data_IF_137058924319
#
_entry.id   IF_137058924319
#
_cell.length_a   1.000
_cell.length_b   1.000
_cell.length_c   1.000
_cell.angle_alpha   90.00
_cell.angle_beta   90.00
_cell.angle_gamma   90.00
#
_symmetry.space_group_name_H-M   'P 1'
#
loop_
_entity.id
_entity.type
_entity.pdbx_description
1 polymer ?
#
# COMPACT_ATOMS: atom_id res chain seq x y z
N UNK A 1 -21.82 30.69 12.56
CA UNK A 1 -22.04 30.00 11.43
C UNK A 1 -21.18 29.88 10.30
N UNK A 2 -20.44 31.21 10.25
CA UNK A 2 -19.14 30.99 9.10
C UNK A 2 -18.21 30.08 9.91
N UNK A 3 -17.77 30.54 10.88
CA UNK A 3 -16.58 29.93 12.04
C UNK A 3 -16.72 28.32 11.82
N UNK A 4 -17.76 27.92 11.77
CA UNK A 4 -18.24 26.39 11.70
C UNK A 4 -18.25 25.88 10.33
N UNK A 5 -17.81 26.44 9.24
CA UNK A 5 -17.81 25.82 7.76
C UNK A 5 -16.38 26.25 7.79
N UNK A 6 -15.47 27.47 8.24
CA UNK A 6 -14.01 27.34 8.02
C UNK A 6 -13.48 25.83 8.88
N UNK A 7 -13.75 25.53 10.11
CA UNK A 7 -13.44 24.47 10.51
C UNK A 7 -13.80 22.96 9.99
N UNK A 8 -15.29 23.03 9.36
CA UNK A 8 -15.38 21.82 8.39
C UNK A 8 -14.36 21.53 7.43
N UNK A 9 -14.11 22.69 6.66
CA UNK A 9 -12.97 22.81 5.88
C UNK A 9 -11.32 22.49 5.92
N UNK A 10 -10.86 22.94 6.72
CA UNK A 10 -9.66 22.46 7.43
C UNK A 10 -9.44 20.68 7.97
N UNK A 11 -11.00 20.70 8.34
CA UNK A 11 -10.83 18.98 8.58
C UNK A 11 -10.93 18.21 7.75
N UNK A 12 -11.73 18.57 6.54
CA UNK A 12 -11.33 17.86 4.91
C UNK A 12 -9.76 17.94 4.65
N UNK A 13 -9.35 18.61 4.66
CA UNK A 13 -7.82 19.01 4.21
C UNK A 13 -7.04 18.11 4.85
N UNK A 14 -7.42 18.34 6.10
CA UNK A 14 -6.25 17.08 7.58
C UNK A 14 -6.39 15.55 6.67
N UNK A 15 -7.91 14.94 6.32
CA UNK A 15 -8.20 14.26 5.96
C UNK A 15 -7.65 13.29 4.44
N UNK A 16 -7.71 14.52 3.75
CA UNK A 16 -6.63 14.19 2.42
C UNK A 16 -5.46 14.46 2.37
N UNK A 17 -4.87 14.84 3.47
CA UNK A 17 -3.14 14.64 3.99
C UNK A 17 -2.88 13.24 4.56
N UNK A 18 -3.64 12.75 5.29
CA UNK A 18 -3.30 11.30 6.01
C UNK A 18 -3.24 10.28 5.00
N UNK A 19 -3.90 10.14 4.09
CA UNK A 19 -3.90 8.84 2.95
C UNK A 19 -3.10 9.18 1.93
N UNK A 20 -1.81 10.21 1.83
CA UNK A 20 -0.62 9.38 0.89
C UNK A 20 0.66 9.38 1.92
N UNK A 21 0.34 9.00 2.90
CA UNK A 21 1.58 8.71 4.10
C UNK A 21 1.05 7.07 4.39
N UNK A 22 0.59 6.42 4.21
CA UNK A 22 -0.50 5.11 4.63
C UNK A 22 0.97 3.82 4.25
N UNK A 23 1.43 3.24 5.26
CA UNK A 23 2.45 2.13 4.79
C UNK A 23 1.70 0.51 5.58
N UNK A 24 1.68 -0.32 4.47
CA UNK A 24 1.11 -1.04 4.28
C UNK A 24 2.23 -1.96 5.17
N UNK A 25 1.56 -3.03 5.70
CA UNK A 25 2.47 -4.23 5.94
C UNK A 25 2.13 -5.22 5.05
N UNK A 26 3.55 -5.84 5.72
CA UNK A 26 3.70 -7.34 4.71
C UNK A 26 2.05 -8.42 4.39
N UNK A 27 1.72 -8.53 6.03
CA UNK A 27 0.49 -9.23 6.44
C UNK A 27 -0.59 -8.51 5.31
N UNK A 28 -1.12 -7.42 5.46
CA UNK A 28 -2.03 -6.49 4.97
C UNK A 28 -1.89 -6.75 3.35
N UNK A 29 -0.75 -7.00 2.91
CA UNK A 29 -0.45 -6.88 1.53
C UNK A 29 -0.68 -8.07 0.62
N UNK A 30 -0.11 -9.47 1.56
CA UNK A 30 -0.68 -10.43 1.01
C UNK A 30 -1.93 -11.03 1.06
N UNK A 31 -2.77 -10.29 2.28
CA UNK A 31 -4.06 -10.44 2.19
C UNK A 31 -5.05 -10.03 1.58
N UNK A 32 -4.45 -8.92 0.75
CA UNK A 32 -5.00 -7.93 -0.43
C UNK A 32 -4.31 -8.08 -1.33
N UNK A 33 -4.36 -8.89 -2.65
CA UNK A 33 -3.96 -9.39 -3.58
C UNK A 33 -4.04 -8.14 -4.82
N UNK A 34 -5.29 -7.17 -4.61
CA UNK A 34 -5.37 -5.86 -5.26
C UNK A 34 -4.86 -5.15 -5.05
N UNK A 35 -4.36 -4.86 -3.73
CA UNK A 35 -3.46 -3.79 -2.84
C UNK A 35 -2.03 -3.76 -3.57
N UNK A 36 -2.05 -5.16 -2.88
CA UNK A 36 -0.41 -5.75 -3.83
C UNK A 36 -0.14 -5.27 -5.38
N UNK A 37 -0.98 -5.70 -6.16
CA UNK A 37 -1.48 -5.41 -7.65
C UNK A 37 -0.52 -4.00 -7.39
N UNK A 38 -1.44 -3.12 -6.71
CA UNK A 38 -1.51 -1.69 -7.58
C UNK A 38 0.04 -0.62 -6.80
N UNK A 39 0.33 -1.50 -5.72
CA UNK A 39 1.57 -0.58 -4.85
C UNK A 39 2.96 -1.69 -6.21
N UNK A 40 2.66 -2.89 -6.61
CA UNK A 40 3.84 -3.44 -7.27
C UNK A 40 3.54 -2.17 -8.57
N UNK A 41 2.69 -1.74 -9.18
CA UNK A 41 2.58 -1.12 -10.50
C UNK A 41 3.32 -0.03 -10.31
N UNK A 42 3.19 0.93 -8.65
CA UNK A 42 3.37 2.38 -8.66
C UNK A 42 4.98 1.60 -8.23
N UNK A 43 5.25 0.95 -7.73
CA UNK A 43 6.94 0.88 -7.92
C UNK A 43 7.57 0.70 -9.12
N UNK A 44 6.97 -0.35 -10.09
CA UNK A 44 7.84 -0.37 -11.02
C UNK A 44 7.78 0.69 -12.25
N UNK A 45 6.50 1.63 -11.79
CA UNK A 45 6.25 2.96 -13.04
C UNK A 45 7.22 3.65 -12.71
N UNK A 46 7.63 4.05 -11.11
CA UNK A 46 8.80 4.95 -10.43
C UNK A 46 9.65 4.01 -9.62
N UNK A 47 10.49 3.65 -10.43
CA UNK A 47 11.76 2.92 -9.77
C UNK A 47 12.52 3.69 -9.22
N UNK A 48 13.13 5.28 -9.34
CA UNK A 48 13.81 5.87 -8.87
C UNK A 48 13.45 6.41 -7.82
N UNK A 49 12.05 6.76 -7.60
CA UNK A 49 11.76 7.66 -6.39
C UNK A 49 11.33 7.03 -5.12
N UNK A 50 10.17 5.61 -5.60
CA UNK A 50 9.52 5.08 -4.62
C UNK A 50 10.09 3.24 -4.46
N UNK A 51 11.15 3.14 -5.32
CA UNK A 51 12.36 2.03 -4.64
C UNK A 51 12.99 1.08 -3.41
N UNK A 52 13.07 2.41 -2.52
CA UNK A 52 13.39 2.49 -1.39
C UNK A 52 12.31 2.75 -0.41
N UNK A 53 10.92 3.06 -0.98
CA UNK A 53 10.45 3.29 0.31
C UNK A 53 9.73 2.01 1.04
N UNK A 54 8.68 2.34 2.17
CA UNK A 54 8.73 0.87 2.70
C UNK A 54 7.40 0.39 2.65
N UNK A 55 6.69 1.25 1.62
CA UNK A 55 5.69 0.48 0.41
C UNK A 55 6.03 -0.68 -0.04
N UNK A 56 7.37 -0.22 -1.11
CA UNK A 56 7.53 -0.80 -2.06
C UNK A 56 8.56 -2.14 -1.71
N UNK A 57 9.18 -1.85 -0.59
CA UNK A 57 10.26 -2.90 0.12
C UNK A 57 9.08 -4.18 0.77
N UNK A 58 7.77 -3.74 1.40
CA UNK A 58 7.20 -4.72 1.73
C UNK A 58 5.99 -5.69 0.66
N UNK A 59 6.17 -4.51 -0.24
CA UNK A 59 5.30 -5.39 -1.51
C UNK A 59 5.51 -6.53 -1.95
N UNK A 60 7.16 -6.31 -2.55
CA UNK A 60 8.25 -6.99 -3.14
C UNK A 60 8.34 -8.49 -1.77
N UNK A 61 8.43 -7.82 -0.60
CA UNK A 61 8.48 -9.36 0.33
C UNK A 61 7.36 -10.03 0.56
N UNK A 62 5.86 -9.09 0.38
CA UNK A 62 4.23 -9.87 0.24
C UNK A 62 4.36 -10.83 -1.14
N UNK A 63 4.64 -10.47 -2.10
CA UNK A 63 5.02 -10.95 -3.56
C UNK A 63 5.64 -12.16 -3.04
N UNK A 64 7.41 -12.38 -3.05
CA UNK A 64 7.91 -13.01 -2.44
C UNK A 64 7.25 -14.32 -1.55
N UNK A 65 6.35 -13.88 -0.54
CA UNK A 65 5.68 -14.93 0.15
C UNK A 65 4.45 -15.41 -0.47
N UNK A 66 3.69 -14.83 -1.25
CA UNK A 66 2.99 -15.54 -2.41
C UNK A 66 3.17 -16.07 -2.95
N UNK A 67 4.37 -16.30 -3.81
CA UNK A 67 4.45 -17.14 -4.37
C UNK A 67 5.08 -18.38 -4.06
N UNK A 68 5.74 -18.47 -2.92
CA UNK A 68 5.72 -19.63 -2.31
C UNK A 68 4.99 -20.15 -1.51
N UNK A 69 3.60 -19.60 -1.34
CA UNK A 69 2.45 -20.22 -0.70
C UNK A 69 2.08 -21.22 -2.02
N UNK A 70 1.80 -20.40 -3.24
CA UNK A 70 1.26 -21.03 -4.48
C UNK A 70 2.17 -21.98 -5.16
N UNK A 71 3.84 -21.79 -4.37
CA UNK A 71 4.65 -23.18 -4.96
C UNK A 71 3.76 -24.42 -4.10
N UNK A 72 4.01 -24.22 -3.28
CA UNK A 72 3.53 -25.17 -2.05
C UNK A 72 2.17 -26.01 -2.18
N UNK A 73 1.11 -25.22 -2.54
CA UNK A 73 -0.06 -25.58 -3.16
C UNK A 73 0.32 -26.54 -4.27
N UNK A 74 0.94 -25.66 -5.24
CA UNK A 74 1.07 -26.79 -6.09
C UNK A 74 1.76 -28.14 -6.63
N UNK A 75 2.64 -28.40 -5.57
CA UNK A 75 3.28 -29.05 -4.90
C UNK A 75 2.29 -30.16 -4.39
N UNK A 76 1.43 -30.08 -3.98
CA UNK A 76 0.64 -30.47 -3.16
C UNK A 76 0.40 -30.71 -1.53
N UNK A 77 1.32 -29.15 -0.96
CA UNK A 77 1.46 -29.71 0.65
C UNK A 77 0.33 -28.48 1.34
#
# INVERSE_FOLDING_TARGET
MRRSLLVLALLLLAACSEKTDQTYTVDQLTADEGLLSRIMAECRNNPGELRETANCQNAEAADGKLRLQNMRKALGK
#
